data_IF_873704410688
#
_entry.id   IF_873704410688
#
_cell.length_a   1.000
_cell.length_b   1.000
_cell.length_c   1.000
_cell.angle_alpha   90.00
_cell.angle_beta   90.00
_cell.angle_gamma   90.00
#
_symmetry.space_group_name_H-M   'P 1'
#
loop_
_entity.id
_entity.type
_entity.pdbx_description
1 polymer ?
#
# COMPACT_ATOMS: atom_id res chain seq x y z
N UNK A 1 -12.84 27.27 4.89
CA UNK A 1 -12.43 26.15 5.72
C UNK A 1 -11.04 26.28 6.45
N UNK A 2 -10.66 26.32 7.37
CA UNK A 2 -9.58 26.43 7.83
C UNK A 2 -8.53 25.29 7.66
N UNK A 3 -7.43 25.42 7.49
CA UNK A 3 -6.34 24.50 7.13
C UNK A 3 -5.78 22.94 7.78
N UNK A 4 -6.50 23.50 9.06
CA UNK A 4 -5.96 21.99 10.31
C UNK A 4 -7.34 21.32 9.99
N UNK A 5 -8.99 21.87 10.19
CA UNK A 5 -10.20 20.97 9.80
C UNK A 5 -9.72 20.29 8.06
N UNK A 6 -9.07 21.18 6.91
CA UNK A 6 -9.08 20.45 5.80
C UNK A 6 -8.05 18.94 6.22
N UNK A 7 -6.96 19.38 6.95
CA UNK A 7 -6.04 18.29 7.08
C UNK A 7 -6.51 17.11 7.62
N UNK A 8 -7.58 17.57 8.86
CA UNK A 8 -8.04 16.61 9.99
C UNK A 8 -9.38 15.57 8.83
N UNK A 9 -9.65 16.38 8.35
CA UNK A 9 -11.15 15.79 7.05
C UNK A 9 -10.27 14.77 6.14
N UNK A 10 -8.94 15.45 5.46
CA UNK A 10 -8.42 14.56 4.47
C UNK A 10 -8.14 13.46 4.59
N UNK A 11 -7.32 13.52 6.36
CA UNK A 11 -7.15 11.66 6.82
C UNK A 11 -7.68 11.46 7.26
N UNK A 12 -8.81 11.61 7.75
CA UNK A 12 -9.95 10.46 8.09
C UNK A 12 -11.05 10.46 6.70
N UNK A 13 -11.18 11.10 5.98
CA UNK A 13 -11.43 10.00 4.67
C UNK A 13 -11.00 9.48 3.75
N UNK A 14 -9.83 9.48 4.05
CA UNK A 14 -8.27 8.78 3.67
C UNK A 14 -8.54 7.63 3.81
N UNK A 15 -8.34 7.41 5.36
CA UNK A 15 -8.35 6.52 6.57
C UNK A 15 -9.64 5.83 6.24
N UNK A 16 -10.81 6.25 6.12
CA UNK A 16 -11.75 5.42 6.09
C UNK A 16 -11.93 4.64 4.81
N UNK A 17 -11.45 5.25 3.47
CA UNK A 17 -11.51 4.69 2.16
C UNK A 17 -10.08 3.33 2.21
N UNK A 18 -8.90 3.88 2.86
CA UNK A 18 -7.97 2.53 3.37
C UNK A 18 -8.47 1.56 3.92
N UNK A 19 -9.59 1.79 4.79
CA UNK A 19 -10.19 0.40 5.65
C UNK A 19 -10.92 -0.37 4.67
N UNK A 20 -11.39 -0.43 3.37
CA UNK A 20 -11.50 -1.42 2.58
C UNK A 20 -10.32 -1.72 1.72
N UNK A 21 -10.16 -3.02 2.71
CA UNK A 21 -9.03 -3.92 2.12
C UNK A 21 -9.54 -5.03 1.17
N UNK A 22 -8.80 -4.94 -0.10
CA UNK A 22 -9.12 -5.55 -1.04
C UNK A 22 -9.12 -7.01 -0.74
N UNK A 23 -8.43 -7.33 -0.38
CA UNK A 23 -7.58 -9.17 0.30
C UNK A 23 -8.74 -9.66 0.96
N UNK A 24 -9.16 -8.85 2.21
CA UNK A 24 -10.57 -8.95 3.16
C UNK A 24 -11.61 -9.32 2.38
N UNK A 25 -11.75 -8.03 1.87
CA UNK A 25 -13.09 -7.85 0.96
C UNK A 25 -13.64 -8.82 0.05
N UNK A 26 -12.16 -9.20 -0.99
CA UNK A 26 -12.77 -10.31 -1.79
C UNK A 26 -12.68 -11.87 -0.95
N UNK A 27 -11.47 -11.99 -0.49
CA UNK A 27 -11.63 -12.97 0.92
C UNK A 27 -13.00 -13.61 1.28
N UNK A 28 -13.33 -12.48 2.50
CA UNK A 28 -14.69 -12.34 3.21
C UNK A 28 -15.91 -12.55 2.45
N UNK A 29 -16.31 -12.18 1.53
CA UNK A 29 -17.64 -11.52 0.81
C UNK A 29 -17.75 -12.31 -0.92
N UNK A 30 -16.23 -12.84 -1.36
CA UNK A 30 -16.70 -13.63 -2.73
C UNK A 30 -16.25 -15.14 -2.23
N UNK A 31 -15.61 -15.29 -1.77
CA UNK A 31 -14.91 -16.47 -1.47
C UNK A 31 -15.52 -17.49 0.06
N UNK A 32 -15.56 -16.42 0.78
CA UNK A 32 -16.54 -16.78 2.03
C UNK A 32 -15.47 -17.25 2.97
N UNK A 33 -14.37 -16.89 2.95
CA UNK A 33 -13.30 -17.54 4.00
C UNK A 33 -12.51 -15.74 4.60
N UNK A 34 -11.41 -15.92 5.35
CA UNK A 34 -10.60 -14.88 5.70
C UNK A 34 -9.25 -15.37 5.42
N UNK A 35 -8.29 -14.33 4.18
CA UNK A 35 -7.11 -14.82 4.12
C UNK A 35 -5.88 -14.48 5.70
N UNK A 36 -6.61 -13.98 6.43
CA UNK A 36 -5.63 -13.69 7.47
C UNK A 36 -5.49 -14.84 8.56
N UNK A 37 -6.40 -16.25 7.84
CA UNK A 37 -6.14 -17.13 8.38
C UNK A 37 -5.18 -17.99 8.03
N UNK A 38 -4.47 -17.59 6.33
CA UNK A 38 -3.95 -18.52 6.14
C UNK A 38 -2.93 -17.95 5.70
N UNK A 39 -1.77 -18.10 5.30
CA UNK A 39 0.02 -18.37 4.69
C UNK A 39 0.29 -17.65 5.91
N UNK A 40 0.92 -16.26 5.26
CA UNK A 40 1.74 -15.46 6.39
C UNK A 40 0.61 -14.61 7.08
N UNK A 41 -0.79 -14.90 7.25
CA UNK A 41 -1.48 -13.85 7.99
C UNK A 41 -2.05 -12.63 7.75
N UNK A 42 -1.39 -11.65 6.41
CA UNK A 42 -1.42 -10.61 5.59
C UNK A 42 -2.61 -10.35 4.87
N UNK A 43 -2.86 -9.48 5.13
CA UNK A 43 -4.43 -8.80 4.27
C UNK A 43 -3.88 -8.41 3.28
N UNK A 44 -2.91 -9.13 2.13
CA UNK A 44 -1.92 -8.27 1.24
C UNK A 44 -2.26 -8.84 0.07
N UNK A 45 -1.86 -8.62 -1.36
CA UNK A 45 -2.19 -9.42 -2.65
C UNK A 45 -1.21 -10.63 -2.85
N UNK A 46 -0.01 -10.13 -2.23
CA UNK A 46 0.98 -11.55 -2.43
C UNK A 46 0.80 -13.04 -1.33
N UNK A 47 -0.21 -12.13 -0.28
CA UNK A 47 -1.00 -13.18 0.45
C UNK A 47 -1.55 -14.06 -0.21
N UNK A 48 -2.88 -13.31 -0.51
CA UNK A 48 -3.62 -13.97 -1.19
C UNK A 48 -3.71 -14.45 -2.54
N UNK A 49 -2.79 -14.13 -3.59
CA UNK A 49 -2.66 -14.64 -4.60
C UNK A 49 -1.87 -16.31 -4.05
N UNK A 50 -0.95 -16.30 -3.18
CA UNK A 50 -0.43 -17.77 -2.48
C UNK A 50 -1.49 -18.56 -1.71
N UNK A 51 -2.25 -18.03 -1.64
CA UNK A 51 -3.57 -18.71 -0.55
C UNK A 51 -4.78 -19.26 -1.59
N UNK A 52 -5.03 -17.85 -2.83
CA UNK A 52 -6.45 -18.36 -3.60
C UNK A 52 -5.92 -18.29 -4.94
N UNK A 53 -4.92 -18.10 -5.54
CA UNK A 53 -4.38 -17.91 -6.88
C UNK A 53 -4.61 -16.79 -7.22
N UNK A 54 -4.01 -16.61 -8.64
CA UNK A 54 -4.77 -15.41 -9.82
C UNK A 54 -6.16 -15.36 -9.90
N UNK A 55 -6.96 -16.18 -9.29
CA UNK A 55 -8.33 -16.26 -9.90
C UNK A 55 -9.59 -14.66 -9.36
N UNK A 56 -9.23 -14.78 -8.39
CA UNK A 56 -10.16 -12.93 -7.48
C UNK A 56 -8.62 -11.55 -6.72
N UNK A 57 -7.52 -12.39 -7.71
CA UNK A 57 -6.39 -11.36 -7.60
C UNK A 57 -6.42 -9.80 -8.59
N UNK A 58 -7.42 -9.77 -8.90
CA UNK A 58 -7.95 -8.48 -9.51
C UNK A 58 -9.07 -7.83 -8.81
N UNK A 59 -9.92 -8.62 -8.44
CA UNK A 59 -10.96 -7.90 -7.61
C UNK A 59 -10.17 -7.25 -6.16
N UNK A 60 -8.77 -7.10 -5.68
CA UNK A 60 -8.44 -7.16 -4.83
C UNK A 60 -7.20 -5.87 -5.69
N UNK A 61 -6.37 -6.11 -6.45
CA UNK A 61 -6.40 -4.93 -7.29
C UNK A 61 -7.08 -3.72 -7.76
N UNK A 62 -7.97 -3.70 -8.39
CA UNK A 62 -8.98 -3.17 -8.27
C UNK A 62 -8.89 -1.89 -7.10
N UNK A 63 -9.64 -2.83 -5.95
CA UNK A 63 -10.16 -2.45 -5.01
C UNK A 63 -8.89 -1.39 -4.31
N UNK A 64 -7.72 -2.07 -4.21
CA UNK A 64 -6.84 -1.32 -3.48
C UNK A 64 -6.03 -0.32 -4.31
N UNK A 65 -6.49 0.01 -5.30
CA UNK A 65 -5.80 0.84 -6.19
C UNK A 65 -6.82 1.97 -6.40
N UNK A 66 -7.93 1.48 -6.29
CA UNK A 66 -9.10 2.54 -6.72
C UNK A 66 -9.47 2.88 -5.35
N UNK A 67 -9.09 2.91 -4.42
CA UNK A 67 -9.41 3.27 -3.26
C UNK A 67 -8.15 4.38 -3.00
N UNK A 68 -7.20 3.81 -2.98
CA UNK A 68 -5.93 4.80 -3.58
C UNK A 68 -5.82 5.95 -4.18
N UNK A 69 -6.45 5.93 -5.45
CA UNK A 69 -7.00 7.18 -6.53
C UNK A 69 -8.04 8.24 -5.94
N UNK A 70 -8.97 7.43 -5.29
CA UNK A 70 -9.85 8.02 -5.19
C UNK A 70 -9.11 8.86 -3.62
N UNK A 71 -8.84 8.45 -2.63
CA UNK A 71 -8.55 8.71 -1.34
C UNK A 71 -7.34 9.90 -2.00
N UNK A 72 -6.32 9.87 -2.89
CA UNK A 72 -5.75 10.96 -3.75
C UNK A 72 -6.24 12.11 -3.74
N UNK A 73 -7.46 11.49 -5.10
CA UNK A 73 -8.18 12.78 -5.59
C UNK A 73 -9.04 13.71 -4.89
N UNK A 74 -9.58 12.82 -3.75
CA UNK A 74 -10.48 13.54 -2.99
C UNK A 74 -8.99 15.05 -1.86
N UNK A 75 -8.07 14.41 -1.35
CA UNK A 75 -7.27 15.12 -0.61
C UNK A 75 -6.59 15.93 -1.29
N UNK A 76 -6.31 16.06 -2.50
CA UNK A 76 -5.51 16.75 -3.45
C UNK A 76 -6.32 17.67 -3.87
N UNK A 77 -8.13 18.04 -4.05
CA UNK A 77 -8.77 18.64 -4.14
C UNK A 77 -9.41 19.85 -2.73
N UNK A 78 -9.23 19.03 -2.04
CA UNK A 78 -9.41 19.51 -0.77
C UNK A 78 -8.20 20.75 -0.04
N UNK A 79 -6.77 20.09 -0.58
CA UNK A 79 -5.66 20.84 -0.25
C UNK A 79 -5.61 21.86 -0.91
N UNK A 80 -5.64 21.70 -2.45
CA UNK A 80 -5.13 22.61 -3.80
C UNK A 80 -6.69 23.82 -3.36
N UNK A 81 -7.62 23.35 -3.32
CA UNK A 81 -8.73 24.08 -2.81
C UNK A 81 -8.66 25.02 -1.38
N UNK A 82 -8.00 24.73 -0.38
CA UNK A 82 -7.69 25.67 0.55
C UNK A 82 -6.09 26.28 0.61
N UNK A 83 -5.20 25.80 0.20
CA UNK A 83 -3.74 26.28 0.30
C UNK A 83 -3.38 27.01 -0.92
N UNK A 84 -4.29 26.10 -1.81
CA UNK A 84 -3.47 25.98 -3.49
C UNK A 84 -2.42 24.94 -3.85
N UNK A 85 -2.38 23.72 -2.52
CA UNK A 85 -0.96 22.96 -2.68
C UNK A 85 -1.85 21.29 -2.92
N UNK A 86 -1.96 20.67 -4.11
CA UNK A 86 -1.96 19.72 -4.83
C UNK A 86 -1.67 18.13 -4.03
N UNK A 87 0.19 18.65 -4.33
CA UNK A 87 0.53 17.23 -3.44
C UNK A 87 1.18 17.35 -2.10
N UNK A 88 0.29 18.28 -1.56
CA UNK A 88 0.68 17.93 -0.12
C UNK A 88 -0.93 17.61 0.34
N UNK A 89 -1.82 17.92 -0.67
CA UNK A 89 -3.25 16.76 -0.38
C UNK A 89 -3.01 15.54 -0.58
N UNK A 90 -2.11 15.19 -1.75
CA UNK A 90 -2.16 13.68 -2.31
C UNK A 90 -1.21 12.61 -1.03
N UNK A 91 -0.08 13.68 -0.50
CA UNK A 91 0.74 13.20 0.74
C UNK A 91 -0.35 12.91 1.87
N UNK A 92 -0.98 13.69 2.29
CA UNK A 92 -1.81 13.88 3.35
C UNK A 92 -3.09 12.49 3.44
N UNK A 93 -3.05 12.26 2.27
CA UNK A 93 -4.41 11.32 2.25
C UNK A 93 -3.49 10.31 1.61
N UNK A 94 -2.41 9.94 1.20
CA UNK A 94 -1.66 8.61 1.07
C UNK A 94 -1.41 8.15 2.32
N UNK A 95 -0.86 9.10 3.57
CA UNK A 95 -0.74 8.62 4.83
C UNK A 95 -2.06 8.32 5.37
N UNK A 96 -3.51 8.38 5.20
CA UNK A 96 -4.64 8.18 6.15
C UNK A 96 -5.30 7.10 5.44
N UNK A 97 -4.77 6.72 4.02
CA UNK A 97 -4.87 5.30 3.31
C UNK A 97 -4.54 4.25 3.62
N UNK A 98 -2.66 4.55 3.81
CA UNK A 98 -2.20 3.58 4.22
C UNK A 98 -2.44 3.08 5.55
N UNK A 99 -2.19 4.37 6.63
CA UNK A 99 -3.17 4.18 7.78
C UNK A 99 -4.48 2.91 7.98
N UNK A 100 -5.65 3.36 7.07
CA UNK A 100 -6.74 2.75 6.75
C UNK A 100 -6.43 1.28 6.46
N UNK A 101 -5.37 1.20 5.58
CA UNK A 101 -5.57 -0.05 5.12
C UNK A 101 -4.29 -1.32 5.43
N UNK A 102 -3.47 -0.53 6.48
CA UNK A 102 -2.78 -1.47 7.50
C UNK A 102 -3.39 -1.88 8.59
N UNK A 103 -4.75 -0.71 9.35
CA UNK A 103 -4.90 -0.84 10.12
C UNK A 103 -6.59 -0.35 10.40
N UNK A 104 -7.47 -1.25 9.72
CA UNK A 104 -8.63 -0.80 9.11
C UNK A 104 -9.92 -1.28 10.23
N UNK A 105 -10.34 -0.26 11.05
CA UNK A 105 -11.51 -0.35 12.06
C UNK A 105 -12.23 -1.51 11.79
N UNK A 106 -12.52 -1.93 10.65
CA UNK A 106 -14.06 -2.36 9.74
C UNK A 106 -13.45 -3.61 10.10
N UNK A 107 -12.44 -4.45 9.88
CA UNK A 107 -11.69 -5.74 10.13
C UNK A 107 -10.62 -5.72 12.06
N UNK A 108 -11.32 -5.34 12.44
CA UNK A 108 -10.40 -5.52 13.70
C UNK A 108 -8.57 -4.84 13.65
N UNK A 109 -8.10 -4.32 12.86
CA UNK A 109 -7.19 -2.94 12.92
C UNK A 109 -5.90 -4.26 12.16
N UNK A 110 -6.27 -5.13 11.53
CA UNK A 110 -5.76 -6.31 11.35
C UNK A 110 -5.30 -6.26 9.69
N UNK A 111 -4.77 -5.24 8.66
CA UNK A 111 -4.67 -5.21 7.53
C UNK A 111 -3.69 -5.71 6.77
N UNK A 112 -3.45 -5.23 5.57
CA UNK A 112 -2.38 -5.42 4.72
C UNK A 112 -0.71 -4.44 5.26
N UNK A 113 0.05 -3.88 4.41
CA UNK A 113 1.37 -3.38 4.23
C UNK A 113 1.25 -2.27 3.60
N UNK A 114 0.45 -2.03 2.70
CA UNK A 114 0.42 -1.16 1.88
C UNK A 114 0.96 -0.78 0.69
N UNK A 115 1.73 -2.24 -0.03
CA UNK A 115 2.69 -2.22 -1.09
C UNK A 115 1.79 -1.20 -2.88
N UNK A 116 0.80 -2.25 -2.64
CA UNK A 116 0.02 -1.95 -4.17
C UNK A 116 -0.46 -0.25 -3.87
N UNK A 117 -1.12 0.47 -2.47
CA UNK A 117 -1.08 1.50 -2.47
C UNK A 117 -0.29 2.65 -2.51
N UNK A 118 0.59 2.16 -1.81
CA UNK A 118 1.97 2.97 -1.90
C UNK A 118 2.32 2.78 -3.27
N UNK A 119 2.41 2.14 -4.27
CA UNK A 119 3.03 1.67 -5.52
C UNK A 119 2.06 2.96 -6.91
N UNK A 120 0.62 3.60 -6.09
CA UNK A 120 -0.19 4.13 -6.36
C UNK A 120 0.11 5.30 -6.20
N UNK A 121 0.13 5.69 -4.69
CA UNK A 121 0.57 7.11 -4.19
C UNK A 121 1.66 7.60 -5.05
N UNK A 122 3.04 6.92 -5.27
CA UNK A 122 3.84 7.67 -5.65
C UNK A 122 3.83 7.84 -7.72
N UNK A 123 2.56 6.91 -8.09
CA UNK A 123 2.66 7.15 -9.48
C UNK A 123 1.85 8.51 -9.54
N UNK A 124 0.92 8.64 -8.34
CA UNK A 124 -0.21 9.70 -8.44
C UNK A 124 0.55 11.24 -7.46
N UNK A 125 2.07 11.54 -7.29
CA UNK A 125 2.80 12.40 -6.67
C UNK A 125 3.81 12.66 -8.00
N UNK A 126 4.03 12.31 -8.41
CA UNK A 126 5.33 12.21 -9.77
C UNK A 126 5.65 10.74 -10.32
N UNK A 127 5.43 10.79 -11.89
CA UNK A 127 5.62 9.35 -12.61
C UNK A 127 7.19 8.66 -12.61
N UNK A 128 8.21 9.98 -12.34
CA UNK A 128 9.59 9.49 -12.30
C UNK A 128 9.92 9.09 -10.59
N UNK A 129 9.04 9.47 -9.93
CA UNK A 129 9.41 8.65 -8.68
C UNK A 129 8.46 7.45 -8.50
N UNK A 130 7.47 7.18 -9.29
CA UNK A 130 6.96 5.73 -9.58
C UNK A 130 7.91 4.85 -10.73
N UNK A 131 8.64 5.10 -11.34
CA UNK A 131 9.65 4.87 -12.29
C UNK A 131 11.36 4.21 -11.67
N UNK A 132 10.97 5.20 -10.59
CA UNK A 132 12.82 4.67 -9.50
C UNK A 132 11.95 3.22 -8.49
N UNK A 133 10.84 3.70 -7.88
CA UNK A 133 9.85 2.61 -7.22
C UNK A 133 9.69 1.28 -7.78
N UNK A 134 9.15 1.49 -8.80
CA UNK A 134 8.27 0.08 -9.29
C UNK A 134 9.63 -0.30 -10.36
N UNK A 135 11.11 0.19 -10.83
CA UNK A 135 11.63 -0.16 -11.17
C UNK A 135 12.78 -0.86 -10.14
N UNK A 136 12.82 -0.20 -8.91
CA UNK A 136 14.06 -0.72 -8.41
C UNK A 136 13.10 -2.32 -7.15
N UNK A 137 11.51 -2.30 -7.46
CA UNK A 137 10.91 -3.14 -7.10
C UNK A 137 11.17 -4.50 -7.95
N UNK A 138 10.42 -4.13 -9.43
CA UNK A 138 11.02 -5.03 -10.11
C UNK A 138 12.23 -5.84 -10.61
N UNK A 139 13.30 -5.25 -10.48
CA UNK A 139 14.50 -5.58 -10.64
C UNK A 139 15.15 -6.65 -9.50
N UNK A 140 15.10 -5.97 -7.90
CA UNK A 140 15.42 -6.82 -7.06
C UNK A 140 14.21 -8.17 -6.78
N UNK A 141 12.98 -7.81 -7.08
CA UNK A 141 12.01 -9.19 -6.87
C UNK A 141 12.20 -9.75 -7.79
N UNK A 142 12.40 -9.49 -9.40
CA UNK A 142 13.01 -10.61 -10.32
C UNK A 142 14.28 -11.42 -10.08
N UNK A 143 15.24 -10.62 -9.55
CA UNK A 143 16.63 -11.24 -9.66
C UNK A 143 16.86 -12.07 -8.35
N UNK A 144 16.05 -11.62 -7.29
CA UNK A 144 15.93 -12.43 -5.92
C UNK A 144 14.95 -13.19 -5.62
N UNK A 145 13.82 -13.20 -6.35
CA UNK A 145 12.06 -13.84 -6.05
C UNK A 145 11.93 -13.67 -4.84
N UNK A 146 12.25 -12.13 -4.07
CA UNK A 146 11.87 -11.99 -2.55
C UNK A 146 11.12 -10.42 -3.22
N UNK A 147 9.67 -10.77 -3.45
CA UNK A 147 8.84 -9.63 -3.16
C UNK A 147 8.86 -9.22 -1.96
N UNK A 148 9.21 -9.47 -0.86
CA UNK A 148 9.34 -8.02 0.51
C UNK A 148 10.85 -7.31 0.10
N UNK A 149 11.54 -8.05 -0.42
CA UNK A 149 13.02 -7.27 -0.71
C UNK A 149 12.73 -6.18 -1.61
N UNK A 150 11.97 -6.11 -2.67
CA UNK A 150 11.58 -5.01 -4.04
C UNK A 150 10.88 -4.09 -3.33
N UNK A 151 9.86 -4.48 -2.20
CA UNK A 151 8.53 -4.06 -1.49
C UNK A 151 9.54 -2.78 -0.69
N UNK A 152 10.43 -3.66 -0.09
CA UNK A 152 11.52 -2.48 1.47
C UNK A 152 12.11 -1.46 0.25
N UNK A 153 13.11 -1.65 -0.75
CA UNK A 153 13.72 -0.96 -1.42
C UNK A 153 12.85 0.10 -1.80
N UNK A 154 11.82 0.08 -3.31
CA UNK A 154 11.12 0.69 -3.47
C UNK A 154 10.53 1.27 -2.27
N UNK A 155 9.97 1.21 -1.37
CA UNK A 155 9.83 2.04 -0.17
C UNK A 155 10.64 3.12 0.41
N UNK A 156 11.71 2.70 0.38
CA UNK A 156 12.97 3.30 0.97
C UNK A 156 13.43 4.18 0.30
N UNK A 157 13.48 4.11 -1.54
CA UNK A 157 13.75 5.55 -2.48
C UNK A 157 12.72 6.01 -2.48
N UNK A 158 11.53 6.53 -1.76
CA UNK A 158 10.77 7.31 -1.98
C UNK A 158 10.86 8.87 -1.79
N UNK A 159 11.33 8.65 -0.22
CA UNK A 159 11.86 10.20 0.31
C UNK A 159 12.96 10.95 -0.49
N UNK A 160 13.66 9.72 -0.69
CA UNK A 160 15.04 10.08 -1.43
C UNK A 160 14.55 10.66 -3.15
N UNK A 161 13.68 10.03 -3.78
CA UNK A 161 13.40 10.12 -4.91
C UNK A 161 12.76 11.75 -4.80
N UNK A 162 11.52 11.38 -3.84
CA UNK A 162 10.63 12.85 -4.08
C UNK A 162 11.28 14.10 -3.51
N UNK A 163 12.30 14.10 -2.38
CA UNK A 163 13.46 15.36 -2.28
C UNK A 163 13.99 15.95 -3.80
N UNK A 164 14.70 14.36 -4.46
CA UNK A 164 15.79 14.85 -5.78
C UNK A 164 14.48 15.21 -6.99
N UNK A 165 13.42 15.04 -7.28
CA UNK A 165 12.60 15.74 -7.86
C UNK A 165 11.96 16.28 -7.73
N UNK A 166 11.49 16.86 -6.47
CA UNK A 166 10.13 17.68 -6.51
C UNK A 166 10.39 18.91 -5.64
N UNK A 167 11.30 18.88 -6.58
CA UNK A 167 11.66 20.68 -5.70
C UNK A 167 12.51 21.15 -4.40
N UNK A 168 13.27 19.88 -4.13
CA UNK A 168 14.10 19.80 -2.62
C UNK A 168 12.81 20.15 -1.65
N UNK A 169 11.61 19.94 -1.74
CA UNK A 169 10.56 19.97 -1.00
C UNK A 169 10.78 19.34 0.84
N UNK A 170 11.37 20.07 1.89
CA UNK A 170 11.24 19.13 3.34
C UNK A 170 10.27 18.75 3.80
N UNK A 171 9.03 19.40 3.42
CA UNK A 171 7.79 18.82 3.86
C UNK A 171 7.41 17.78 3.23
N UNK A 172 7.37 17.68 1.59
CA UNK A 172 6.50 16.50 0.91
C UNK A 172 7.93 15.43 1.14
N UNK A 173 9.00 15.63 1.60
CA UNK A 173 10.00 14.60 2.20
C UNK A 173 9.97 14.06 2.89
N UNK A 174 9.53 14.62 4.41
CA UNK A 174 9.02 14.27 5.49
C UNK A 174 7.53 13.55 5.60
N UNK A 175 6.50 14.08 4.67
CA UNK A 175 5.72 13.45 4.60
C UNK A 175 6.13 11.93 3.84
N UNK A 176 6.24 11.75 3.06
CA UNK A 176 6.90 10.42 2.36
C UNK A 176 7.76 9.58 3.15
N UNK A 177 8.71 10.27 3.60
CA UNK A 177 9.13 9.58 4.85
C UNK A 177 8.32 8.81 5.52
N UNK A 178 7.40 9.48 6.28
CA UNK A 178 6.51 8.98 7.25
C UNK A 178 5.24 7.84 6.69
N UNK A 179 5.46 8.04 5.70
CA UNK A 179 4.66 6.85 4.90
C UNK A 179 5.45 5.74 3.93
N UNK A 180 6.65 5.98 4.01
CA UNK A 180 7.82 5.16 3.86
C UNK A 180 8.16 4.40 4.90
N UNK A 181 8.51 5.11 6.63
CA UNK A 181 8.18 4.50 7.67
C UNK A 181 7.43 3.65 8.50
N UNK A 182 5.85 3.70 7.99
CA UNK A 182 5.01 3.20 8.34
C UNK A 182 5.30 1.67 7.27
N UNK A 183 5.38 1.77 5.93
CA UNK A 183 5.08 0.31 5.29
C UNK A 183 6.26 -0.31 5.74
N UNK A 184 7.38 0.19 5.83
CA UNK A 184 8.96 -0.22 6.06
C UNK A 184 8.40 -1.12 7.76
N UNK A 185 7.83 -0.34 8.41
CA UNK A 185 7.57 -0.74 9.80
C UNK A 185 6.35 -2.09 10.18
N UNK A 186 5.95 -1.67 8.91
CA UNK A 186 4.57 -3.18 8.43
C UNK A 186 5.72 -4.57 7.69
N UNK A 187 6.68 -4.51 7.38
CA UNK A 187 7.71 -5.16 6.71
C UNK A 187 8.76 -5.84 7.73
N UNK A 188 8.87 -5.53 8.91
CA UNK A 188 9.51 -5.60 10.06
C UNK A 188 10.17 -7.55 10.11
N UNK A 189 9.01 -7.72 10.11
CA UNK A 189 8.95 -9.33 10.32
C UNK A 189 9.51 -10.16 8.79
N UNK A 190 9.06 -9.63 7.65
CA UNK A 190 10.00 -9.42 6.81
C UNK A 190 11.73 -9.55 6.41
N UNK A 191 11.85 -8.27 6.85
CA UNK A 191 12.83 -7.92 7.10
C UNK A 191 13.97 -9.17 7.94
N UNK A 192 13.26 -9.18 8.89
CA UNK A 192 13.66 -10.30 9.92
C UNK A 192 13.96 -11.14 9.37
N UNK A 193 13.15 -12.04 8.75
CA UNK A 193 13.20 -13.60 7.43
C UNK A 193 14.50 -13.24 6.32
N UNK A 194 14.30 -12.07 5.91
CA UNK A 194 15.79 -11.67 5.02
C UNK A 194 17.05 -12.02 5.44
N UNK A 195 17.10 -11.54 6.47
CA UNK A 195 18.12 -11.30 7.49
C UNK A 195 18.61 -12.95 7.60
N UNK A 196 17.80 -13.40 8.20
CA UNK A 196 18.02 -15.12 8.62
C UNK A 196 17.86 -16.34 7.34
N UNK A 197 17.90 -15.53 6.12
CA UNK A 197 17.70 -16.62 5.27
C UNK A 197 16.14 -17.10 5.00
N UNK A 198 15.39 -17.00 5.95
CA UNK A 198 13.89 -17.93 5.99
C UNK A 198 12.84 -17.37 5.74
N UNK A 199 13.07 -15.96 4.51
CA UNK A 199 11.73 -15.73 3.79
C UNK A 199 11.54 -16.14 2.46
N UNK A 200 10.28 -16.45 2.55
CA UNK A 200 9.37 -17.46 1.52
C UNK A 200 9.65 -16.54 -0.40
N UNK A 201 10.67 -17.34 -1.20
CA UNK A 201 10.66 -16.73 -2.55
C UNK A 201 9.04 -16.65 -3.26
N UNK A 202 8.56 -15.90 -4.24
CA UNK A 202 7.96 -15.78 -4.83
C UNK A 202 7.86 -17.18 -5.42
N UNK A 203 6.29 -17.83 -6.12
CA UNK A 203 6.06 -18.86 -7.23
C UNK A 203 5.00 -18.40 -8.09
N UNK A 204 5.75 -18.67 -9.29
CA UNK A 204 4.45 -18.42 -10.38
C UNK A 204 3.55 -19.16 -10.14
N UNK A 205 3.56 -20.89 -10.21
CA UNK A 205 2.04 -21.50 -9.95
C UNK A 205 2.15 -21.92 -8.63
N UNK A 206 0.48 -21.35 -8.19
CA UNK A 206 0.14 -21.94 -6.87
C UNK A 206 -1.33 -22.70 -7.22
N UNK A 207 -1.29 -23.73 -6.50
CA UNK A 207 -2.34 -24.79 -6.22
C UNK A 207 -3.44 -24.06 -5.34
N UNK A 208 -4.28 -23.10 -5.98
CA UNK A 208 -5.20 -22.76 -5.07
C UNK A 208 -5.91 -23.55 -3.49
N UNK A 209 -6.07 -23.12 -2.64
CA UNK A 209 -6.48 -23.77 -1.58
C UNK A 209 -8.14 -24.18 -2.70
N UNK A 210 -8.28 -25.16 -2.87
CA UNK A 210 -9.83 -25.93 -3.26
C UNK A 210 -10.74 -25.33 -2.93
N UNK A 211 -11.67 -23.58 -3.21
CA UNK A 211 -12.40 -22.90 -2.24
C UNK A 211 -13.31 -24.47 -1.58
N UNK A 212 -13.20 -24.69 -0.16
CA UNK A 212 -14.04 -25.67 0.22
C UNK A 212 -15.55 -26.04 -0.42
N UNK A 213 -15.77 -27.13 -1.61
CA UNK A 213 -16.18 -28.20 -1.87
C UNK A 213 -16.91 -28.77 -0.55
N UNK A 214 -17.98 -28.06 0.35
CA UNK A 214 -18.87 -28.66 1.36
C UNK A 214 -19.88 -28.02 1.67
#
# INVERSE_FOLDING_TARGET
>A
MSVVFTVALTLLVSYLLGCFNGSVMTSHFIIRDDVRQHGSGNAGLTNFYRTYGARYALCVIVCDMGKTVLACLIGGYLMHWVVGDWTLGLLIAGIGCELGHMFPVFFGLRGGKGILSGGVLVLMLDWRVALIAWGLFAVLWLTSRYVSLGSVAATASMPVSVFLLMGHNWLYTALSAAVAALVIWCHRGNIRRLLTGTEKKFQWHVDPLDGGGK
#
